data_IF_600498630778
#
_entry.id   IF_600498630778
#
_cell.length_a   1.000
_cell.length_b   1.000
_cell.length_c   1.000
_cell.angle_alpha   90.00
_cell.angle_beta   90.00
_cell.angle_gamma   90.00
#
_symmetry.space_group_name_H-M   'P 1'
#
loop_
_entity.id
_entity.type
_entity.pdbx_description
1 polymer ?
#
# COMPACT_ATOMS: atom_id res chain seq x y z
N UNK A 1 -2.72 11.73 -11.35
CA UNK A 1 -2.36 10.72 -10.80
C UNK A 1 -1.58 10.83 -9.12
N UNK A 2 -2.41 10.57 -8.61
CA UNK A 2 -1.13 10.25 -7.01
C UNK A 2 -0.37 9.26 -7.00
N UNK A 3 1.01 8.94 -6.40
CA UNK A 3 1.95 7.57 -6.46
C UNK A 3 2.26 7.89 -5.00
N UNK A 4 2.03 6.53 -4.47
CA UNK A 4 2.95 6.46 -3.11
C UNK A 4 3.57 4.74 -3.35
N UNK A 5 4.89 4.95 -2.73
CA UNK A 5 5.23 3.31 -3.08
C UNK A 5 5.31 3.26 -0.98
N UNK A 6 5.03 1.96 -0.77
CA UNK A 6 4.55 1.96 0.66
C UNK A 6 5.51 0.53 1.05
N UNK A 7 6.29 0.90 2.04
CA UNK A 7 6.47 -0.33 3.24
C UNK A 7 5.50 -0.14 4.36
N UNK A 8 4.65 -1.37 4.47
CA UNK A 8 4.02 -1.33 5.49
C UNK A 8 2.10 -0.43 5.66
N UNK A 9 1.14 -1.50 5.31
CA UNK A 9 -0.03 -1.00 6.00
C UNK A 9 -0.02 -2.08 7.31
N UNK A 10 0.00 -1.83 8.66
CA UNK A 10 -0.44 -2.90 9.44
C UNK A 10 -1.93 -2.64 9.67
N UNK A 11 -2.29 -3.80 9.60
CA UNK A 11 -3.84 -3.95 9.85
C UNK A 11 -4.24 -5.13 11.44
N UNK A 12 -4.60 -4.21 12.55
CA UNK A 12 -4.75 -4.67 13.81
C UNK A 12 -5.41 -3.15 14.29
N UNK A 13 -6.85 -3.09 14.78
CA UNK A 13 -7.41 -2.25 16.01
C UNK A 13 -6.20 -2.28 16.73
N UNK A 14 -6.23 -1.05 17.64
CA UNK A 14 -5.44 -0.60 18.57
C UNK A 14 -5.64 0.32 19.39
N UNK A 15 -6.52 -0.52 21.13
CA UNK A 15 -6.13 0.68 22.26
C UNK A 15 -5.18 1.38 22.50
N UNK A 16 -3.86 0.14 22.26
CA UNK A 16 -2.53 1.00 22.36
C UNK A 16 -1.41 0.62 21.55
N UNK A 17 -0.55 1.38 20.92
CA UNK A 17 0.52 0.75 19.80
C UNK A 17 1.62 2.40 19.80
N UNK A 18 2.56 1.14 19.30
CA UNK A 18 3.28 2.86 18.38
C UNK A 18 4.10 2.18 17.28
N UNK A 19 4.65 3.37 16.51
CA UNK A 19 5.48 3.38 15.25
C UNK A 19 6.01 4.74 15.16
N UNK A 20 7.58 3.87 14.68
CA UNK A 20 8.62 4.74 14.35
C UNK A 20 8.86 4.44 12.98
N UNK A 21 9.38 5.49 12.49
CA UNK A 21 9.29 6.06 10.78
C UNK A 21 11.00 6.60 10.78
N UNK A 22 11.92 6.36 10.07
CA UNK A 22 13.15 6.85 9.99
C UNK A 22 13.12 6.30 8.50
N UNK A 23 14.08 7.86 7.92
CA UNK A 23 14.94 7.76 6.54
C UNK A 23 16.28 7.92 6.50
N UNK A 24 16.19 6.57 6.22
CA UNK A 24 17.87 6.07 6.66
C UNK A 24 18.82 6.48 5.55
N UNK A 25 18.31 6.50 4.01
CA UNK A 25 19.39 7.15 3.12
C UNK A 25 18.32 7.94 2.02
N UNK A 26 18.89 9.00 1.29
CA UNK A 26 18.52 9.62 0.07
C UNK A 26 19.23 9.69 -1.16
N UNK A 27 19.65 8.91 -2.15
CA UNK A 27 20.00 8.91 -3.25
C UNK A 27 19.26 9.49 -4.62
N UNK A 28 19.03 10.47 -5.43
CA UNK A 28 18.27 11.23 -6.53
C UNK A 28 17.24 10.49 -6.45
N UNK A 29 16.42 9.63 -6.92
CA UNK A 29 15.05 9.10 -6.78
C UNK A 29 14.90 7.60 -5.95
N UNK A 30 16.34 7.02 -5.95
CA UNK A 30 16.15 6.14 -4.64
C UNK A 30 16.08 6.41 -3.03
N UNK A 31 15.65 5.95 -2.07
CA UNK A 31 15.19 5.87 -0.56
C UNK A 31 15.34 4.47 -0.07
N UNK A 32 16.25 4.89 1.36
CA UNK A 32 15.78 3.57 2.00
C UNK A 32 15.84 4.52 3.25
N UNK A 33 14.59 3.80 3.78
CA UNK A 33 13.64 3.92 5.07
C UNK A 33 13.42 2.64 5.87
N UNK A 34 13.08 3.13 7.18
CA UNK A 34 12.64 1.57 8.18
C UNK A 34 10.95 2.64 8.85
N UNK A 35 10.36 1.15 9.53
CA UNK A 35 9.29 1.32 10.41
C UNK A 35 9.25 0.64 11.24
N UNK A 36 9.39 0.71 12.52
CA UNK A 36 9.40 0.31 13.27
C UNK A 36 7.59 0.12 14.38
N UNK A 37 7.19 -0.75 14.66
CA UNK A 37 6.03 -0.42 15.31
C UNK A 37 5.67 -1.89 16.12
N UNK A 38 4.76 -1.42 17.15
CA UNK A 38 3.95 -2.20 17.37
C UNK A 38 2.80 -2.09 18.02
N UNK A 39 1.73 -2.93 17.62
CA UNK A 39 0.06 -2.58 17.73
C UNK A 39 -0.38 -3.52 18.61
N UNK A 40 -1.30 -3.24 19.46
CA UNK A 40 -2.21 -4.49 20.11
C UNK A 40 -3.77 -4.04 20.01
N UNK A 41 -4.42 -5.27 19.35
CA UNK A 41 -6.31 -5.02 19.42
C UNK A 41 -6.34 -5.90 18.54
N UNK A 42 -8.00 -5.71 17.98
CA UNK A 42 -8.44 -7.08 17.02
C UNK A 42 -7.57 -7.11 15.69
N UNK A 43 -7.50 -8.13 15.18
CA UNK A 43 -7.29 -8.56 13.93
C UNK A 43 -8.15 -7.97 12.96
N UNK A 44 -7.83 -7.56 11.80
CA UNK A 44 -8.48 -7.11 10.98
C UNK A 44 -8.97 -5.61 10.58
N UNK A 45 -8.23 -4.19 11.15
CA UNK A 45 -8.54 -3.11 11.14
C UNK A 45 -6.77 -2.03 10.70
N UNK A 46 -6.83 -1.46 9.71
CA UNK A 46 -6.03 -0.91 9.33
C UNK A 46 -5.19 -0.15 10.39
N UNK A 47 -3.96 0.43 10.90
CA UNK A 47 -3.83 1.37 11.84
C UNK A 47 -3.21 2.55 11.26
N UNK A 48 -2.07 2.58 10.18
CA UNK A 48 -1.24 3.38 9.99
C UNK A 48 -0.47 2.81 8.19
N UNK A 49 -0.13 4.10 7.79
CA UNK A 49 0.59 3.58 6.32
C UNK A 49 1.59 4.14 5.93
N UNK A 50 2.81 4.07 6.81
CA UNK A 50 4.31 4.68 6.84
C UNK A 50 4.21 4.36 5.00
N UNK A 51 4.90 5.35 4.57
CA UNK A 51 4.90 5.38 3.03
C UNK A 51 5.94 6.72 2.54
N UNK A 52 6.34 6.35 1.66
CA UNK A 52 6.72 7.25 0.71
C UNK A 52 6.37 7.56 -0.73
N UNK A 53 5.77 8.57 -0.20
CA UNK A 53 4.84 9.09 -1.49
C UNK A 53 5.92 10.01 -2.55
N UNK A 54 5.76 9.85 -3.47
CA UNK A 54 6.03 10.47 -4.86
C UNK A 54 5.79 11.87 -5.02
N UNK A 55 6.50 12.54 -4.61
CA UNK A 55 5.79 13.91 -5.22
C UNK A 55 6.23 14.26 -6.87
N UNK A 56 4.93 14.09 -7.72
CA UNK A 56 4.98 14.90 -8.79
C UNK A 56 3.82 15.93 -9.01
N UNK A 57 4.13 16.36 -10.22
CA UNK A 57 2.50 16.80 -10.93
C UNK A 57 1.70 15.96 -11.30
N UNK A 58 0.50 16.11 -10.97
CA UNK A 58 -0.86 15.15 -11.84
C UNK A 58 -0.77 14.77 -12.74
N UNK A 59 -0.47 13.76 -13.32
CA UNK A 59 -0.67 13.02 -14.58
C UNK A 59 -2.27 13.13 -15.21
N UNK A 60 -2.87 12.87 -16.48
CA UNK A 60 -3.89 11.90 -16.70
C UNK A 60 -2.90 10.93 -17.24
N UNK A 61 -3.73 9.82 -17.22
CA UNK A 61 -3.36 8.29 -17.05
C UNK A 61 -3.09 7.98 -18.51
N UNK A 62 -3.58 8.73 -19.51
CA UNK A 62 -3.64 7.97 -21.16
C UNK A 62 -2.18 9.24 -21.41
N UNK A 63 -1.86 10.07 -20.70
CA UNK A 63 -0.09 10.54 -21.21
C UNK A 63 1.03 9.78 -20.33
N UNK A 64 0.64 9.05 -19.43
CA UNK A 64 1.81 8.32 -18.67
C UNK A 64 2.26 6.75 -19.76
N UNK A 65 3.59 6.77 -19.97
CA UNK A 65 4.08 5.74 -20.88
C UNK A 65 4.70 4.66 -19.71
N UNK A 66 5.27 5.38 -18.77
CA UNK A 66 5.81 4.10 -17.96
C UNK A 66 5.72 4.65 -16.37
N UNK A 67 6.05 3.95 -15.54
CA UNK A 67 6.16 4.28 -13.85
C UNK A 67 7.19 3.06 -13.96
N UNK A 68 8.75 3.50 -13.98
CA UNK A 68 9.33 2.12 -13.57
C UNK A 68 9.65 2.32 -11.88
N UNK A 69 9.63 1.03 -11.28
CA UNK A 69 10.06 1.11 -9.91
C UNK A 69 10.60 0.03 -9.40
N UNK A 70 11.16 0.20 -8.55
CA UNK A 70 11.75 -1.12 -7.73
C UNK A 70 11.97 -0.95 -6.55
N UNK A 71 11.49 -2.09 -6.04
CA UNK A 71 11.45 -1.86 -4.20
C UNK A 71 11.93 -3.07 -3.77
N UNK A 72 13.40 -3.33 -2.72
CA UNK A 72 13.45 -4.12 -2.33
C UNK A 72 13.04 -3.82 -0.52
N UNK A 73 12.93 -4.86 0.25
CA UNK A 73 12.18 -4.75 1.32
C UNK A 73 12.00 -6.21 1.93
N UNK A 74 12.92 -5.91 3.71
CA UNK A 74 13.11 -7.16 4.29
C UNK A 74 11.75 -6.63 5.51
N UNK A 75 11.07 -8.05 6.32
CA UNK A 75 10.38 -7.47 7.06
C UNK A 75 10.56 -8.58 8.09
N UNK A 76 11.13 -8.25 9.35
CA UNK A 76 11.16 -9.25 10.53
C UNK A 76 10.19 -8.84 11.51
N UNK A 77 9.81 -9.65 12.31
CA UNK A 77 8.89 -9.51 13.59
C UNK A 77 8.72 -10.73 14.16
N UNK A 78 8.55 -10.81 15.23
CA UNK A 78 7.95 -11.64 16.41
C UNK A 78 6.73 -12.28 16.85
N UNK A 79 6.59 -12.76 16.35
CA UNK A 79 4.78 -13.70 17.21
C UNK A 79 3.76 -13.76 15.80
N UNK A 80 3.05 -13.11 16.62
CA UNK A 80 1.48 -12.94 15.40
C UNK A 80 1.76 -11.41 14.92
N UNK A 81 1.56 -11.84 13.32
CA UNK A 81 2.00 -10.32 12.51
C UNK A 81 0.40 -10.03 11.77
N UNK A 82 -0.39 -9.33 11.70
CA UNK A 82 -0.74 -9.46 9.84
C UNK A 82 -0.60 -7.92 9.56
N UNK A 83 0.07 -8.01 8.31
CA UNK A 83 0.59 -6.69 7.43
C UNK A 83 0.44 -7.01 5.91
N UNK A 84 0.62 -6.05 4.79
CA UNK A 84 0.83 -5.62 3.72
C UNK A 84 2.11 -5.32 3.77
N UNK A 85 2.86 -5.69 2.79
CA UNK A 85 3.11 -4.81 1.88
C UNK A 85 2.68 -4.28 0.34
N UNK A 86 2.93 -3.04 0.27
CA UNK A 86 2.11 -2.73 -1.34
C UNK A 86 1.98 -1.27 -2.20
N UNK A 87 2.25 -1.46 -3.47
CA UNK A 87 1.99 -0.02 -3.85
C UNK A 87 0.70 0.75 -3.60
N UNK A 88 0.71 2.01 -3.28
CA UNK A 88 -1.21 2.57 -3.42
C UNK A 88 -1.15 3.74 -4.17
N UNK A 89 -2.11 3.74 -5.38
CA UNK A 89 -1.95 4.73 -6.07
C UNK A 89 -3.54 5.31 -6.11
N UNK A 90 -3.66 6.43 -6.48
CA UNK A 90 -5.41 6.82 -6.43
C UNK A 90 -5.57 7.81 -7.59
N UNK A 91 -6.42 7.87 -8.52
CA UNK A 91 -6.92 8.36 -9.18
C UNK A 91 -8.67 9.42 -9.19
N UNK A 92 -8.58 10.22 -10.34
CA UNK A 92 -9.44 11.41 -10.20
C UNK A 92 -9.78 11.94 -11.57
N UNK A 93 -11.28 11.54 -11.80
CA UNK A 93 -11.44 12.55 -13.23
C UNK A 93 -10.96 13.27 -13.33
N UNK A 94 -10.56 14.35 -12.68
CA UNK A 94 -10.48 15.96 -12.37
C UNK A 94 -8.74 16.14 -11.77
N UNK A 95 -8.06 17.17 -12.22
CA UNK A 95 -6.35 17.08 -11.83
C UNK A 95 -6.96 18.37 -10.79
N UNK A 96 -6.31 17.88 -9.59
CA UNK A 96 -6.89 18.39 -8.53
C UNK A 96 -7.88 18.03 -7.63
N UNK A 97 -8.68 16.96 -8.12
CA UNK A 97 -9.90 16.20 -7.74
C UNK A 97 -9.80 15.06 -6.54
N UNK A 98 -10.71 15.21 -5.61
CA UNK A 98 -10.82 13.85 -4.84
C UNK A 98 -10.53 12.73 -5.64
N UNK A 99 -9.83 12.20 -4.55
CA UNK A 99 -9.88 10.34 -5.19
C UNK A 99 -10.86 9.59 -5.40
N UNK A 100 -11.23 9.15 -6.64
CA UNK A 100 -12.23 8.35 -6.95
C UNK A 100 -11.96 6.95 -7.31
N UNK A 101 -10.73 6.09 -7.62
CA UNK A 101 -10.15 4.85 -7.13
C UNK A 101 -9.04 4.67 -6.74
N UNK A 102 -8.93 4.12 -5.94
CA UNK A 102 -7.60 3.55 -5.33
C UNK A 102 -7.44 2.24 -5.81
N UNK A 103 -5.90 1.94 -6.49
CA UNK A 103 -5.25 1.07 -7.19
C UNK A 103 -3.90 0.20 -6.40
N UNK A 104 -4.28 -0.92 -5.57
CA UNK A 104 -3.32 -1.21 -5.06
C UNK A 104 -2.66 -2.05 -5.45
N UNK A 105 -1.05 -2.37 -5.31
CA UNK A 105 -0.36 -3.85 -5.89
C UNK A 105 0.29 -4.12 -4.70
N UNK A 106 -0.57 -5.50 -4.17
CA UNK A 106 0.09 -6.33 -2.85
C UNK A 106 1.55 -7.12 -3.05
N UNK A 107 2.59 -6.47 -2.64
CA UNK A 107 3.77 -7.61 -3.09
C UNK A 107 3.94 -8.70 -2.09
N UNK A 108 3.54 -8.47 -0.39
CA UNK A 108 3.45 -9.30 0.09
C UNK A 108 2.32 -9.02 1.18
N UNK A 109 1.56 -10.53 1.56
CA UNK A 109 0.44 -10.73 2.50
C UNK A 109 0.87 -11.56 3.86
N UNK A 110 0.90 -10.87 4.66
CA UNK A 110 1.29 -11.71 5.85
C UNK A 110 0.50 -11.86 7.17
N UNK A 111 -0.03 -12.99 7.71
CA UNK A 111 -0.42 -13.87 8.38
C UNK A 111 -2.26 -13.34 8.42
N UNK A 112 -2.25 -13.73 7.19
CA UNK A 112 -3.71 -13.72 6.72
C UNK A 112 -4.25 -12.12 6.03
N UNK A 113 -3.77 -10.99 6.22
CA UNK A 113 -4.15 -10.06 5.31
C UNK A 113 -4.89 -10.20 4.37
N UNK A 114 -5.80 -9.40 4.24
CA UNK A 114 -7.00 -9.07 2.74
C UNK A 114 -7.22 -8.04 2.32
N UNK A 115 -7.13 -7.97 1.17
CA UNK A 115 -7.66 -6.13 0.65
C UNK A 115 -8.52 -6.06 0.93
N UNK A 116 -9.33 -5.13 0.87
CA UNK A 116 -10.89 -5.06 0.57
C UNK A 116 -11.50 -5.23 -0.50
N UNK A 117 -12.89 -6.02 -0.39
CA UNK A 117 -13.20 -6.96 -1.22
C UNK A 117 -15.19 -7.20 -0.72
N UNK A 118 -15.73 -6.66 -1.95
CA UNK A 118 -17.50 -6.81 -1.38
C UNK A 118 -17.55 -8.67 -1.65
N UNK A 119 -16.68 -9.09 -1.88
CA UNK A 119 -17.44 -10.74 -2.50
C UNK A 119 -16.25 -11.70 -1.53
N UNK A 120 -15.94 -11.36 -1.01
CA UNK A 120 -14.16 -12.08 0.01
C UNK A 120 -13.76 -13.11 -0.83
N UNK A 121 -13.97 -12.97 -2.30
CA UNK A 121 -12.94 -13.94 -3.32
C UNK A 121 -12.64 -12.69 -4.23
N UNK A 122 -11.26 -13.27 -5.15
CA UNK A 122 -10.49 -12.61 -6.27
C UNK A 122 -12.05 -12.27 -7.59
N UNK A 123 -12.39 -11.24 -7.87
CA UNK A 123 -13.05 -10.89 -9.32
C UNK A 123 -12.30 -11.72 -10.52
N UNK A 124 -10.78 -11.27 -10.64
CA UNK A 124 -10.00 -12.43 -11.63
C UNK A 124 -9.03 -12.36 -11.19
N UNK A 125 -7.93 -13.14 -12.10
CA UNK A 125 -6.41 -13.89 -11.30
C UNK A 125 -6.04 -13.13 -13.33
N UNK A 126 -4.57 -12.10 -12.85
CA UNK A 126 -4.17 -11.07 -13.69
C UNK A 126 -2.86 -11.40 -13.53
N UNK A 127 -1.84 -11.83 -15.19
CA UNK A 127 -0.51 -11.59 -15.25
C UNK A 127 -0.31 -10.27 -15.32
N UNK A 128 0.66 -9.70 -14.73
CA UNK A 128 1.35 -8.21 -14.88
C UNK A 128 2.56 -8.32 -14.80
N UNK A 129 3.65 -8.00 -15.77
CA UNK A 129 4.94 -8.17 -16.18
C UNK A 129 5.40 -9.35 -15.32
N UNK A 130 4.98 -10.61 -15.63
CA UNK A 130 5.24 -12.35 -15.41
C UNK A 130 5.19 -11.97 -13.77
N UNK A 131 4.02 -11.10 -13.50
CA UNK A 131 3.77 -11.65 -11.73
C UNK A 131 2.35 -12.48 -11.52
N UNK A 132 1.78 -13.42 -11.49
CA UNK A 132 0.39 -13.31 -11.31
C UNK A 132 -0.10 -12.68 -10.42
N UNK A 133 -1.22 -12.11 -10.15
CA UNK A 133 -2.24 -11.49 -8.94
C UNK A 133 -3.99 -11.81 -9.12
N UNK A 134 -4.13 -12.27 -7.88
CA UNK A 134 -5.19 -12.37 -7.71
C UNK A 134 -6.05 -10.61 -7.47
N UNK A 135 -6.79 -10.56 -8.44
CA UNK A 135 -7.38 -8.74 -8.57
C UNK A 135 -8.99 -9.05 -7.70
N UNK A 136 -8.71 -8.21 -6.51
CA UNK A 136 -9.78 -7.81 -5.37
C UNK A 136 -10.94 -6.40 -6.34
N UNK A 137 -11.86 -6.38 -5.30
CA UNK A 137 -12.47 -5.03 -5.81
C UNK A 137 -12.99 -4.85 -4.72
N UNK A 138 -13.55 -3.69 -4.10
CA UNK A 138 -14.69 -3.27 -3.40
C UNK A 138 -14.69 -1.80 -3.21
N UNK A 139 -15.57 -1.46 -2.12
CA UNK A 139 -15.85 0.08 -1.92
C UNK A 139 -15.15 0.61 -0.29
N UNK A 140 -14.90 0.94 -0.46
CA UNK A 140 -14.94 1.72 1.02
C UNK A 140 -16.04 2.87 1.20
N UNK A 141 -16.75 2.27 2.59
CA UNK A 141 -17.97 3.27 2.63
C UNK A 141 -17.31 4.56 3.54
N UNK A 142 -17.40 5.37 3.35
CA UNK A 142 -16.87 6.87 4.01
C UNK A 142 -15.42 7.34 3.94
N UNK A 143 -15.27 8.24 3.08
CA UNK A 143 -14.41 9.42 3.74
C UNK A 143 -15.18 10.33 4.26
#
# INVERSE_FOLDING_TARGET
MKFSAIIAAVAVTASSGHQCTSLDSVDGSTISWSTNFSWNGTAWQVKSFANAALKFDQVPIANVTSIPSTIEFDFAYEGKLVANVAFDTFTASTLGGDAEYEVMVWLQAIGGAGPLTNTGKPIKEVNVEGVDFSLYHGTLEQI
#
